data_IF_517183796135
#
_entry.id   IF_517183796135
#
_cell.length_a   1.000
_cell.length_b   1.000
_cell.length_c   1.000
_cell.angle_alpha   90.00
_cell.angle_beta   90.00
_cell.angle_gamma   90.00
#
_symmetry.space_group_name_H-M   'P 1'
#
loop_
_entity.id
_entity.type
_entity.pdbx_description
1 polymer ?
#
# COMPACT_ATOMS: atom_id res chain seq x y z
N UNK A 1 -14.67 3.22 -1.71
CA UNK A 1 -13.62 2.25 -2.24
C UNK A 1 -12.35 3.15 -2.32
N UNK A 2 -11.10 2.65 -1.82
CA UNK A 2 -10.11 3.71 -2.11
C UNK A 2 -9.34 3.39 -3.36
N UNK A 3 -8.41 3.26 -4.06
CA UNK A 3 -7.34 2.58 -4.97
C UNK A 3 -6.07 3.33 -4.58
N UNK A 4 -5.22 2.18 -4.31
CA UNK A 4 -4.09 2.49 -4.12
C UNK A 4 -2.91 2.08 -5.40
N UNK A 5 -2.44 2.37 -6.48
CA UNK A 5 -2.49 1.93 -7.67
C UNK A 5 -0.75 2.55 -7.56
N UNK A 6 -0.04 1.76 -8.20
CA UNK A 6 1.55 2.02 -8.55
C UNK A 6 2.02 1.25 -9.46
N UNK A 7 3.23 1.60 -10.38
CA UNK A 7 3.75 0.98 -11.22
C UNK A 7 4.89 0.14 -11.22
N UNK A 8 5.61 -0.37 -9.86
CA UNK A 8 6.59 -0.96 -9.67
C UNK A 8 6.26 -2.53 -9.90
N UNK A 9 5.43 -3.07 -10.85
CA UNK A 9 5.05 -4.39 -10.81
C UNK A 9 5.64 -5.05 -11.50
N UNK A 10 6.64 -6.38 -11.17
CA UNK A 10 7.19 -7.29 -12.05
C UNK A 10 6.52 -7.84 -12.77
N UNK A 11 6.20 -8.37 -14.15
CA UNK A 11 5.50 -9.04 -14.46
C UNK A 11 5.59 -11.01 -13.85
N UNK A 12 4.86 -11.57 -13.38
CA UNK A 12 4.83 -12.32 -12.94
C UNK A 12 4.54 -13.73 -13.97
N UNK A 13 4.90 -13.49 -15.08
CA UNK A 13 4.95 -14.16 -16.77
C UNK A 13 6.90 -14.90 -16.18
N UNK A 14 6.90 -15.72 -16.98
CA UNK A 14 7.66 -16.73 -16.94
C UNK A 14 8.67 -16.55 -18.62
N UNK A 15 9.63 -16.15 -18.39
CA UNK A 15 10.84 -15.76 -19.67
C UNK A 15 10.62 -17.48 -20.49
N UNK A 16 9.95 -17.46 -22.13
CA UNK A 16 9.82 -17.83 -22.83
C UNK A 16 11.41 -18.76 -23.31
N UNK A 17 12.24 -17.68 -23.23
CA UNK A 17 13.85 -18.27 -22.88
C UNK A 17 14.16 -19.42 -22.17
N UNK A 18 13.77 -19.09 -20.97
CA UNK A 18 13.93 -19.98 -19.59
C UNK A 18 12.65 -21.36 -19.84
N UNK A 19 11.87 -21.16 -20.20
CA UNK A 19 11.04 -22.48 -21.05
C UNK A 19 12.10 -23.56 -22.01
N UNK A 20 11.86 -22.60 -23.02
CA UNK A 20 13.08 -23.53 -24.54
C UNK A 20 14.26 -24.17 -23.48
N UNK A 21 14.88 -23.45 -22.92
CA UNK A 21 15.79 -24.09 -22.48
C UNK A 21 16.08 -25.19 -21.74
N UNK A 22 14.60 -25.56 -21.20
CA UNK A 22 14.34 -26.62 -20.25
C UNK A 22 13.43 -27.80 -21.58
N UNK A 23 13.42 -27.21 -22.35
CA UNK A 23 12.62 -28.41 -23.22
C UNK A 23 13.57 -29.37 -23.52
N UNK A 24 13.42 -31.16 -23.40
CA UNK A 24 14.28 -31.96 -23.49
C UNK A 24 14.09 -32.25 -25.23
N UNK A 25 12.98 -32.52 -25.86
CA UNK A 25 12.75 -32.72 -27.27
C UNK A 25 12.82 -31.67 -28.33
N UNK A 26 14.14 -30.83 -28.17
CA UNK A 26 14.29 -29.78 -29.11
C UNK A 26 16.00 -30.14 -29.16
N UNK A 27 16.84 -30.21 -30.26
CA UNK A 27 17.84 -29.98 -30.12
C UNK A 27 18.38 -28.70 -29.57
N UNK A 28 19.71 -28.68 -29.64
CA UNK A 28 20.47 -27.41 -29.61
C UNK A 28 20.47 -26.01 -30.24
N UNK A 29 20.29 -26.66 -31.46
CA UNK A 29 20.59 -25.52 -32.65
C UNK A 29 18.74 -25.32 -32.75
N UNK A 30 18.07 -26.05 -32.79
CA UNK A 30 16.67 -25.80 -33.07
C UNK A 30 16.37 -24.65 -31.23
N UNK A 31 16.83 -24.99 -30.21
CA UNK A 31 16.85 -24.03 -29.07
C UNK A 31 16.95 -22.54 -29.44
N UNK A 32 18.05 -22.62 -29.44
CA UNK A 32 19.07 -21.44 -30.44
C UNK A 32 17.85 -20.81 -30.76
N UNK A 33 17.93 -20.86 -32.29
CA UNK A 33 16.81 -20.34 -32.61
C UNK A 33 15.15 -19.67 -32.10
N UNK A 34 14.84 -20.43 -31.45
CA UNK A 34 13.97 -20.11 -30.61
C UNK A 34 13.86 -19.25 -29.63
N UNK A 35 14.79 -19.48 -28.97
CA UNK A 35 15.53 -18.52 -28.13
C UNK A 35 15.81 -16.68 -28.89
N UNK A 36 16.40 -16.88 -29.23
CA UNK A 36 16.58 -15.32 -30.42
C UNK A 36 14.99 -14.55 -30.91
N UNK A 37 13.81 -15.77 -31.36
CA UNK A 37 12.96 -15.28 -31.82
C UNK A 37 12.01 -14.85 -30.46
N UNK A 38 12.19 -15.41 -29.32
CA UNK A 38 11.03 -15.33 -28.55
C UNK A 38 11.84 -14.35 -27.10
N UNK A 39 12.83 -14.13 -26.83
CA UNK A 39 13.83 -13.36 -26.15
C UNK A 39 13.11 -12.33 -25.16
N UNK A 40 12.57 -11.47 -26.09
CA UNK A 40 11.26 -10.74 -25.09
C UNK A 40 9.51 -11.53 -24.94
N UNK A 41 9.42 -12.37 -25.39
CA UNK A 41 8.52 -13.01 -24.55
C UNK A 41 8.42 -13.56 -23.69
N UNK A 42 7.35 -13.50 -22.78
CA UNK A 42 6.85 -14.15 -21.60
C UNK A 42 5.25 -14.96 -21.40
N UNK A 43 5.57 -15.85 -20.58
CA UNK A 43 3.78 -16.73 -20.70
C UNK A 43 3.04 -15.14 -20.04
N UNK A 44 1.83 -15.16 -20.59
CA UNK A 44 0.39 -14.27 -20.53
C UNK A 44 -0.03 -13.85 -19.26
N UNK A 45 1.07 -13.94 -18.32
CA UNK A 45 0.47 -13.38 -16.79
C UNK A 45 1.20 -11.88 -16.42
N UNK A 46 0.14 -11.03 -16.55
CA UNK A 46 -0.04 -9.66 -15.98
C UNK A 46 0.08 -9.65 -14.45
N UNK A 47 1.14 -8.47 -13.98
CA UNK A 47 0.62 -8.26 -12.68
C UNK A 47 -0.71 -6.90 -12.46
N UNK A 48 -1.42 -7.34 -10.90
CA UNK A 48 -2.36 -6.08 -10.89
C UNK A 48 -1.19 -5.05 -10.10
N UNK A 49 -1.57 -3.98 -10.34
CA UNK A 49 -0.67 -2.64 -10.16
C UNK A 49 -1.46 -1.65 -9.23
N UNK A 50 -2.73 -2.41 -8.96
CA UNK A 50 -3.57 -1.73 -8.16
C UNK A 50 -3.96 -2.41 -6.42
N UNK A 51 -3.88 -1.83 -5.44
CA UNK A 51 -3.98 -2.24 -3.96
C UNK A 51 -5.68 -1.72 -3.25
N UNK A 52 -6.92 -2.50 -3.68
CA UNK A 52 -8.41 -1.59 -3.25
C UNK A 52 -8.46 -1.66 -1.64
N UNK A 53 -8.06 -0.49 -1.14
CA UNK A 53 -8.71 -0.72 0.30
C UNK A 53 -10.15 -0.29 -0.11
N UNK A 54 -11.08 -1.03 1.48
CA UNK A 54 -12.38 -1.22 1.35
C UNK A 54 -12.44 -0.03 2.38
N UNK A 55 -13.40 0.91 2.57
CA UNK A 55 -13.52 1.41 3.70
C UNK A 55 -15.38 1.32 3.92
N UNK A 56 -15.44 0.89 5.26
CA UNK A 56 -16.53 0.50 5.52
C UNK A 56 -16.80 1.14 7.10
N UNK A 57 -17.94 1.34 7.11
CA UNK A 57 -18.71 1.90 8.37
C UNK A 57 -19.70 1.08 9.05
N UNK A 58 -19.64 1.17 10.34
CA UNK A 58 -20.91 0.03 11.07
C UNK A 58 -22.04 0.90 10.69
N UNK A 59 -23.27 -0.08 10.76
CA UNK A 59 -24.57 0.82 10.68
C UNK A 59 -24.63 1.45 12.13
N UNK A 60 -25.45 2.86 12.14
CA UNK A 60 -25.19 4.23 12.43
C UNK A 60 -26.54 3.77 13.11
N UNK A 61 -27.10 3.70 14.34
CA UNK A 61 -28.70 4.09 15.17
C UNK A 61 -29.15 5.44 15.00
N UNK A 62 -28.15 6.36 14.33
CA UNK A 62 -28.42 7.76 14.54
C UNK A 62 -28.05 8.56 13.35
N UNK A 63 -28.28 9.76 13.61
CA UNK A 63 -27.72 10.97 12.39
C UNK A 63 -25.75 11.04 12.55
N UNK A 64 -25.18 11.63 11.60
CA UNK A 64 -23.90 11.36 11.35
C UNK A 64 -23.26 12.23 12.46
N UNK A 65 -23.97 13.41 12.57
CA UNK A 65 -23.90 14.45 13.66
C UNK A 65 -23.70 14.04 14.82
N UNK A 66 -24.59 13.39 15.44
CA UNK A 66 -25.09 12.97 17.07
C UNK A 66 -23.88 11.81 17.18
N UNK A 67 -23.47 11.06 15.72
CA UNK A 67 -22.48 9.84 15.95
C UNK A 67 -21.55 10.30 16.11
N UNK A 68 -20.50 11.45 15.40
CA UNK A 68 -19.71 11.98 15.38
C UNK A 68 -19.19 12.69 17.19
N UNK A 69 -20.38 13.38 17.57
CA UNK A 69 -20.21 13.81 19.07
C UNK A 69 -19.76 12.90 19.88
N UNK A 70 -21.09 11.76 19.69
CA UNK A 70 -20.96 10.19 20.96
C UNK A 70 -19.27 9.80 20.95
N UNK A 71 -18.88 9.69 19.64
CA UNK A 71 -18.06 8.37 18.96
C UNK A 71 -16.90 8.94 18.96
N UNK A 72 -17.13 10.28 18.15
CA UNK A 72 -15.76 11.18 17.21
C UNK A 72 -15.07 9.95 16.26
N UNK A 73 -16.48 9.06 15.82
CA UNK A 73 -16.09 8.59 14.16
C UNK A 73 -16.94 8.60 13.01
N UNK A 74 -16.99 8.41 12.53
CA UNK A 74 -17.71 8.24 10.78
C UNK A 74 -17.40 9.56 9.69
N UNK A 75 -16.65 10.69 10.12
CA UNK A 75 -16.58 11.68 9.11
C UNK A 75 -15.13 11.19 8.81
N UNK A 76 -15.17 12.09 7.19
CA UNK A 76 -13.88 12.08 6.68
C UNK A 76 -13.28 13.61 7.17
N UNK A 77 -11.68 14.37 6.96
CA UNK A 77 -11.19 15.16 7.02
C UNK A 77 -11.17 15.30 5.15
N UNK A 78 -11.87 16.69 4.79
CA UNK A 78 -11.64 16.91 3.35
C UNK A 78 -11.01 18.16 4.09
N UNK A 79 -10.10 18.61 4.82
CA UNK A 79 -8.92 19.38 5.03
C UNK A 79 -8.02 18.77 4.25
N UNK A 80 -7.55 17.14 4.94
CA UNK A 80 -5.94 16.74 3.76
C UNK A 80 -6.11 16.70 2.24
N UNK A 81 -5.91 18.12 1.74
CA UNK A 81 -5.79 18.25 0.56
C UNK A 81 -4.86 17.20 -0.03
N UNK A 82 -5.06 16.95 -1.39
CA UNK A 82 -3.93 16.18 -2.41
C UNK A 82 -3.62 17.07 -3.51
N UNK A 83 -2.78 16.58 -4.83
CA UNK A 83 -2.44 17.26 -6.04
C UNK A 83 -1.11 17.77 -5.61
N UNK A 84 -0.29 18.53 -6.39
CA UNK A 84 0.95 18.93 -6.52
C UNK A 84 0.89 20.35 -5.83
N UNK A 85 -0.43 20.83 -6.27
CA UNK A 85 -0.54 22.82 -4.80
C UNK A 85 -1.40 22.54 -3.72
N UNK A 86 -1.49 20.76 -3.66
CA UNK A 86 -2.39 20.55 -2.09
C UNK A 86 -3.59 21.38 -2.04
N UNK A 87 -4.26 21.72 -3.08
CA UNK A 87 -5.65 22.43 -3.04
C UNK A 87 -6.63 22.00 -3.10
N UNK A 88 -6.47 20.70 -3.99
CA UNK A 88 -7.97 19.76 -4.22
C UNK A 88 -8.26 18.89 -3.23
N UNK A 89 -9.41 18.28 -3.06
CA UNK A 89 -9.94 17.67 -2.11
C UNK A 89 -9.66 16.20 -2.18
N UNK A 90 -9.68 15.23 -1.58
CA UNK A 90 -9.18 14.07 -1.82
C UNK A 90 -9.87 12.85 -2.44
N UNK A 91 -9.52 12.29 -3.38
CA UNK A 91 -10.18 11.31 -4.37
C UNK A 91 -9.95 9.95 -3.91
N UNK A 92 -10.40 9.18 -4.14
CA UNK A 92 -10.60 7.40 -4.54
C UNK A 92 -9.29 6.50 -4.96
N UNK A 93 -8.50 7.49 -5.55
CA UNK A 93 -7.42 6.99 -6.46
C UNK A 93 -6.09 7.67 -5.35
N UNK A 94 -5.10 6.40 -5.13
CA UNK A 94 -3.88 7.09 -4.61
C UNK A 94 -2.97 6.17 -5.39
N UNK A 95 -1.73 6.91 -6.07
CA UNK A 95 -0.81 6.46 -6.92
C UNK A 95 0.39 6.98 -6.75
N UNK A 96 1.66 6.48 -7.08
CA UNK A 96 3.00 6.48 -7.21
C UNK A 96 3.45 7.30 -8.23
N UNK A 97 2.96 8.00 -9.11
CA UNK A 97 3.14 8.54 -10.23
C UNK A 97 2.76 10.73 -10.30
N UNK A 98 3.47 10.86 -11.07
CA UNK A 98 3.26 12.17 -11.12
C UNK A 98 2.12 12.16 -12.79
N UNK A 99 0.85 12.67 -12.53
CA UNK A 99 0.55 12.89 -13.22
C UNK A 99 0.60 13.73 -13.93
N UNK A 100 -0.02 14.26 -15.19
CA UNK A 100 0.20 15.77 -15.88
C UNK A 100 -1.13 16.38 -15.18
N UNK A 101 -1.66 17.28 -15.38
CA UNK A 101 -2.56 18.25 -14.99
C UNK A 101 -4.02 17.78 -14.74
N UNK A 102 -4.61 16.76 -15.51
CA UNK A 102 -5.38 16.26 -15.45
C UNK A 102 -5.53 15.13 -15.02
N UNK A 103 -4.74 14.63 -13.97
CA UNK A 103 -5.18 13.79 -12.74
C UNK A 103 -4.59 14.12 -11.85
N UNK A 104 -4.16 15.36 -11.18
CA UNK A 104 -3.86 16.19 -10.17
C UNK A 104 -4.80 16.06 -8.72
N UNK A 105 -5.45 15.08 -8.89
CA UNK A 105 -6.49 14.70 -7.85
C UNK A 105 -6.20 13.71 -6.92
N UNK A 106 -5.20 13.25 -7.23
CA UNK A 106 -4.04 12.23 -6.99
C UNK A 106 -3.33 12.21 -5.41
N UNK A 107 -3.21 11.26 -4.10
CA UNK A 107 -2.08 11.73 -3.60
C UNK A 107 -1.08 10.57 -3.84
N UNK A 108 0.22 10.77 -3.94
CA UNK A 108 1.34 9.99 -4.52
C UNK A 108 1.88 9.12 -3.53
N UNK A 109 2.18 8.05 -3.79
CA UNK A 109 2.46 6.82 -2.44
C UNK A 109 3.36 5.77 -3.20
N UNK A 110 5.21 6.72 -3.14
CA UNK A 110 5.43 5.22 -3.79
C UNK A 110 5.75 3.93 -2.43
N UNK A 111 5.63 2.82 -3.23
CA UNK A 111 6.21 1.57 -2.60
C UNK A 111 7.22 1.99 -0.67
N UNK A 112 7.26 0.94 0.11
CA UNK A 112 8.25 1.74 0.91
C UNK A 112 9.56 0.73 0.34
N UNK A 113 10.38 2.05 0.59
CA UNK A 113 12.05 2.26 0.23
C UNK A 113 12.70 0.48 1.14
N UNK A 114 13.83 0.28 1.06
CA UNK A 114 14.70 -0.50 1.94
C UNK A 114 14.61 0.00 2.83
N UNK A 115 14.91 1.26 3.72
CA UNK A 115 15.20 1.84 4.43
C UNK A 115 14.27 1.93 5.34
N UNK A 116 13.12 2.41 4.54
CA UNK A 116 11.94 2.60 5.37
C UNK A 116 11.15 1.63 5.81
N UNK A 117 11.33 -0.31 5.21
CA UNK A 117 11.10 -0.96 5.83
C UNK A 117 12.10 -1.15 7.45
N UNK A 118 13.35 -0.62 6.78
CA UNK A 118 14.32 -0.92 8.12
C UNK A 118 15.24 -2.54 7.70
N UNK A 119 16.45 -2.43 8.01
CA UNK A 119 17.31 -3.67 7.36
C UNK A 119 17.16 -4.67 7.88
N UNK A 120 16.63 -5.29 8.98
CA UNK A 120 15.87 -6.76 9.81
C UNK A 120 14.67 -6.59 9.37
N UNK A 121 13.81 -6.16 8.63
CA UNK A 121 12.17 -6.40 8.80
C UNK A 121 12.30 -7.58 7.34
N UNK A 122 11.94 -8.25 7.92
CA UNK A 122 11.10 -9.85 7.07
C UNK A 122 9.96 -9.55 6.50
N UNK A 123 8.90 -8.95 6.86
CA UNK A 123 7.69 -8.98 6.53
C UNK A 123 7.75 -8.31 4.99
N UNK A 124 6.62 -9.28 4.59
CA UNK A 124 6.72 -9.13 3.16
C UNK A 124 6.12 -7.91 2.35
N UNK A 125 4.94 -7.77 3.06
CA UNK A 125 3.92 -6.89 2.67
C UNK A 125 4.01 -5.62 3.63
N UNK A 126 4.80 -5.06 4.09
CA UNK A 126 4.91 -3.85 4.78
C UNK A 126 4.28 -2.40 3.67
N UNK A 127 3.77 -1.98 3.91
CA UNK A 127 2.80 -0.63 3.55
C UNK A 127 3.89 0.30 3.66
N UNK A 128 3.79 1.52 2.47
CA UNK A 128 4.14 2.97 3.14
C UNK A 128 3.88 3.59 4.40
N UNK A 129 4.18 3.94 5.02
CA UNK A 129 4.25 5.16 6.01
C UNK A 129 3.34 6.25 5.59
N UNK A 130 3.66 7.18 4.65
CA UNK A 130 3.00 8.22 3.44
C UNK A 130 1.67 7.89 3.63
N UNK A 131 1.24 6.30 2.92
CA UNK A 131 0.24 5.64 2.57
C UNK A 131 -0.90 5.82 3.80
N UNK A 132 -0.15 5.17 5.04
CA UNK A 132 -0.81 5.07 6.74
C UNK A 132 -1.25 6.60 6.60
N UNK A 133 -0.46 7.02 7.16
CA UNK A 133 -0.27 8.64 7.40
C UNK A 133 -1.52 9.83 7.02
N UNK A 134 -1.55 9.12 5.40
CA UNK A 134 -2.37 10.11 4.54
C UNK A 134 -4.02 8.74 5.23
N UNK A 135 -4.18 7.84 5.32
CA UNK A 135 -5.35 7.74 5.86
C UNK A 135 -5.84 7.60 7.11
N UNK A 136 -4.89 7.56 8.36
CA UNK A 136 -5.31 7.65 9.16
C UNK A 136 -5.62 9.55 9.17
N UNK A 137 -4.80 10.29 9.06
CA UNK A 137 -5.47 11.53 8.88
C UNK A 137 -7.21 11.48 8.54
N UNK A 138 -7.36 11.04 7.33
CA UNK A 138 -8.11 11.08 6.52
C UNK A 138 -9.54 10.91 7.39
N UNK A 139 -9.57 9.72 8.04
CA UNK A 139 -10.40 8.75 8.89
C UNK A 139 -10.45 8.68 10.24
N UNK A 140 -9.42 9.65 10.70
CA UNK A 140 -9.91 10.31 12.40
C UNK A 140 -9.09 11.20 12.46
N UNK A 141 -9.64 11.84 14.10
CA UNK A 141 -9.26 13.33 14.36
C UNK A 141 -7.99 13.08 14.86
N UNK A 142 -6.96 14.06 15.51
CA UNK A 142 -5.89 14.20 16.42
C UNK A 142 -5.96 13.66 17.60
N UNK A 143 -5.39 12.98 18.37
CA UNK A 143 -5.77 12.19 19.42
C UNK A 143 -6.93 11.33 19.84
N UNK A 144 -7.44 10.76 18.44
CA UNK A 144 -8.31 9.86 18.20
C UNK A 144 -7.38 8.46 18.12
N UNK A 145 -8.18 7.28 19.01
CA UNK A 145 -7.66 5.69 18.85
C UNK A 145 -7.95 4.90 17.63
N UNK A 146 -6.98 4.48 17.07
CA UNK A 146 -6.73 3.48 16.09
C UNK A 146 -6.51 2.27 16.14
N UNK A 147 -7.55 1.51 16.11
CA UNK A 147 -7.38 -0.18 15.93
C UNK A 147 -6.44 -0.75 14.84
N UNK A 148 -5.71 -1.17 14.90
CA UNK A 148 -5.24 -2.28 14.06
C UNK A 148 -4.99 -3.74 14.26
N UNK A 149 -5.81 -4.58 14.11
CA UNK A 149 -6.17 -5.83 14.44
C UNK A 149 -4.86 -6.94 13.49
N UNK A 150 -4.22 -6.36 12.81
CA UNK A 150 -3.19 -7.10 12.20
C UNK A 150 -1.70 -5.81 11.65
N UNK A 151 -1.38 -5.35 12.42
CA UNK A 151 -0.71 -4.16 12.95
C UNK A 151 1.08 -4.77 12.08
N UNK A 152 0.97 -6.35 11.75
CA UNK A 152 2.26 -6.47 11.20
C UNK A 152 3.84 -6.14 11.67
N UNK A 153 4.42 -5.24 11.25
CA UNK A 153 5.74 -4.47 11.36
C UNK A 153 5.64 -3.20 11.82
N UNK A 154 3.79 -3.30 11.89
CA UNK A 154 4.20 -1.64 12.76
C UNK A 154 3.93 -0.22 11.89
N UNK A 155 3.48 -0.48 10.16
CA UNK A 155 3.52 0.71 10.59
C UNK A 155 2.34 1.71 10.55
N UNK A 156 1.26 1.17 10.38
CA UNK A 156 -0.17 2.05 11.40
C UNK A 156 0.01 2.68 12.67
N UNK A 157 0.89 2.06 13.23
CA UNK A 157 1.88 2.56 14.60
C UNK A 157 2.46 3.79 14.63
N UNK A 158 3.76 3.66 13.64
CA UNK A 158 4.43 4.57 13.44
C UNK A 158 3.56 5.51 12.97
N UNK A 159 2.86 5.78 11.66
CA UNK A 159 1.47 6.69 11.26
C UNK A 159 0.86 7.64 12.39
N UNK A 160 -0.11 6.69 12.90
CA UNK A 160 0.06 6.78 14.13
C UNK A 160 0.54 7.89 15.37
N UNK A 161 1.72 7.50 15.56
CA UNK A 161 2.94 8.21 16.48
C UNK A 161 3.07 9.81 15.45
N UNK A 162 3.61 9.24 14.36
CA UNK A 162 3.78 10.79 13.69
C UNK A 162 2.37 12.19 13.13
N UNK A 163 1.59 11.29 13.45
CA UNK A 163 0.21 12.15 13.08
C UNK A 163 -0.67 12.70 14.31
N UNK A 164 -0.38 12.67 15.44
CA UNK A 164 -1.05 12.40 17.31
C UNK A 164 -1.89 12.02 17.19
N UNK A 165 -2.11 10.72 17.11
CA UNK A 165 -2.98 9.31 17.23
C UNK A 165 -2.63 8.49 17.78
N UNK A 166 -3.70 8.16 18.61
CA UNK A 166 -3.44 6.51 19.45
C UNK A 166 -3.22 5.81 18.59
N UNK A 167 -2.74 4.58 19.14
CA UNK A 167 -2.79 3.04 18.04
C UNK A 167 -2.79 2.02 19.26
N UNK A 168 -3.71 1.37 19.04
CA UNK A 168 -3.76 -0.42 19.66
C UNK A 168 -3.26 -1.25 18.19
N UNK A 169 -2.56 -1.67 18.63
CA UNK A 169 -2.07 -3.08 17.56
C UNK A 169 -1.64 -4.47 17.68
N UNK A 170 -2.59 -5.56 16.88
CA UNK A 170 -2.35 -6.37 17.03
C UNK A 170 -1.75 -7.72 16.13
N UNK A 171 -0.57 -8.05 16.61
CA UNK A 171 0.29 -9.35 15.61
C UNK A 171 -0.11 -10.86 16.32
N UNK A 172 0.10 -11.70 15.68
CA UNK A 172 0.16 -12.87 16.37
C UNK A 172 1.36 -13.73 15.74
N UNK A 173 2.03 -12.98 14.94
CA UNK A 173 3.49 -13.15 14.72
C UNK A 173 4.42 -12.49 15.95
N UNK A 174 5.05 -13.42 16.79
CA UNK A 174 6.10 -12.63 17.88
C UNK A 174 7.04 -11.74 17.20
N UNK A 175 7.81 -12.29 16.10
CA UNK A 175 9.09 -11.78 14.92
C UNK A 175 8.49 -10.18 14.87
N UNK A 176 7.33 -10.47 13.61
CA UNK A 176 6.38 -9.12 13.47
C UNK A 176 6.71 -8.45 14.61
N UNK A 177 5.82 -8.47 15.65
CA UNK A 177 5.61 -8.27 16.74
C UNK A 177 6.89 -7.11 17.52
N UNK A 178 8.11 -7.96 17.55
CA UNK A 178 9.03 -7.50 18.04
C UNK A 178 9.85 -6.33 16.90
N UNK A 179 9.50 -6.60 15.98
CA UNK A 179 10.27 -5.86 14.46
C UNK A 179 8.87 -4.60 15.11
N UNK A 180 8.32 -4.40 15.10
CA UNK A 180 6.98 -3.37 15.23
C UNK A 180 7.43 -2.32 16.63
N UNK A 181 7.61 -3.00 17.43
CA UNK A 181 8.16 -2.28 18.65
C UNK A 181 9.77 -1.57 18.00
N UNK A 182 10.46 -2.28 17.73
CA UNK A 182 11.82 -1.62 17.29
C UNK A 182 11.50 -0.48 16.45
N UNK A 183 10.45 -0.86 15.37
CA UNK A 183 10.38 0.28 14.14
C UNK A 183 9.70 1.78 15.10
N UNK A 184 8.52 1.55 15.82
CA UNK A 184 7.84 2.30 16.71
C UNK A 184 8.48 3.41 17.47
N UNK A 185 9.74 2.71 17.82
CA UNK A 185 10.85 3.13 19.59
C UNK A 185 11.57 4.22 18.70
N UNK A 186 12.01 3.66 16.81
CA UNK A 186 13.12 4.50 16.57
C UNK A 186 12.68 5.29 15.88
N UNK A 187 11.16 5.29 15.90
CA UNK A 187 10.76 6.60 15.00
C UNK A 187 10.47 7.43 16.07
#
# INVERSE_FOLDING_TARGET
MINWTYTQAMPKGMSMTHIIKKMKDLTDEQKNKLIEEYKDFKTPQVRSCFEPICVAMKPMGTTFMKNELNFKTGMIDFSQKVGISRDRTPANIITTEEYNESYDKNFLVSKPTKKEKGAKNTHITVKPIALMEHLVKLFSKENALVLDPFVGSGTTAIACKNTNRKCIGCEINTEYYNIALERVAST
#
